data_IF_653745433505
#
_entry.id   IF_653745433505
#
_cell.length_a   1.000
_cell.length_b   1.000
_cell.length_c   1.000
_cell.angle_alpha   90.00
_cell.angle_beta   90.00
_cell.angle_gamma   90.00
#
_symmetry.space_group_name_H-M   'P 1'
#
loop_
_entity.id
_entity.type
_entity.pdbx_description
1 polymer ?
#
# COMPACT_ATOMS: atom_id res chain seq x y z
N UNK A 1 27.65 -21.08 -3.34
CA UNK A 1 26.82 -20.55 -4.61
C UNK A 1 26.22 -19.52 -4.04
N UNK A 2 26.23 -18.54 -4.70
CA UNK A 2 25.69 -16.91 -4.36
C UNK A 2 24.24 -16.99 -4.28
N UNK A 3 23.64 -16.16 -3.17
CA UNK A 3 22.31 -16.11 -2.56
C UNK A 3 21.65 -15.18 -3.41
N UNK A 4 20.66 -15.52 -3.80
CA UNK A 4 20.47 -14.04 -4.36
C UNK A 4 18.33 -14.17 -4.73
N UNK A 5 18.29 -13.21 -4.32
CA UNK A 5 16.84 -12.67 -3.81
C UNK A 5 16.52 -11.78 -5.11
N UNK A 6 14.59 -11.45 -4.95
CA UNK A 6 14.77 -11.00 -6.19
C UNK A 6 13.53 -9.25 -5.06
N UNK A 7 14.00 -8.37 -5.99
CA UNK A 7 13.36 -6.95 -5.73
C UNK A 7 12.64 -6.42 -6.65
N UNK A 8 11.03 -6.00 -6.34
CA UNK A 8 10.52 -5.40 -7.62
C UNK A 8 11.52 -4.22 -7.94
N UNK A 9 11.04 -4.04 -9.10
CA UNK A 9 11.43 -3.09 -9.88
C UNK A 9 11.35 -2.07 -9.75
N UNK A 10 9.82 -1.95 -9.61
CA UNK A 10 8.50 -0.43 -9.05
C UNK A 10 9.38 -0.24 -7.91
N UNK A 11 10.06 -0.63 -7.41
CA UNK A 11 10.14 0.71 -5.71
C UNK A 11 11.63 1.42 -6.48
N UNK A 12 11.73 2.57 -5.68
CA UNK A 12 12.65 4.15 -5.84
C UNK A 12 13.84 3.36 -5.42
N UNK A 13 14.09 3.32 -6.32
CA UNK A 13 16.25 3.43 -6.16
C UNK A 13 16.53 3.98 -4.50
N UNK A 14 17.42 3.52 -3.62
CA UNK A 14 17.44 3.77 -2.59
C UNK A 14 16.80 3.88 -1.31
N UNK A 15 15.42 3.57 -1.58
CA UNK A 15 14.25 3.37 -0.92
C UNK A 15 14.50 2.44 0.85
N UNK A 16 15.86 1.26 -0.31
CA UNK A 16 15.89 0.27 0.72
C UNK A 16 17.85 0.25 0.79
N UNK A 17 18.14 0.75 0.56
CA UNK A 17 19.87 1.08 1.23
C UNK A 17 19.91 0.74 2.55
N UNK A 18 19.54 0.89 3.40
CA UNK A 18 19.58 0.18 4.77
C UNK A 18 19.59 -1.45 4.43
N UNK A 19 18.48 -2.39 3.82
CA UNK A 19 18.40 -3.40 3.38
C UNK A 19 19.74 -4.25 3.07
N UNK A 20 19.90 -3.25 1.68
CA UNK A 20 20.92 -3.40 0.49
C UNK A 20 22.63 -3.67 1.01
N UNK A 21 22.10 -2.52 2.01
CA UNK A 21 23.54 -2.55 3.30
C UNK A 21 24.28 -3.84 4.00
N UNK A 22 23.04 -4.19 4.44
CA UNK A 22 23.01 -5.61 5.31
C UNK A 22 23.18 -7.45 4.55
N UNK A 23 22.33 -6.64 3.43
CA UNK A 23 22.69 -7.96 2.48
C UNK A 23 24.00 -7.85 1.39
N UNK A 24 24.63 -6.75 1.13
CA UNK A 24 26.14 -6.44 0.97
C UNK A 24 27.07 -7.37 1.68
N UNK A 25 26.43 -7.14 3.66
CA UNK A 25 27.57 -7.51 4.47
C UNK A 25 27.75 -8.70 4.39
N UNK A 26 26.41 -9.53 4.17
CA UNK A 26 26.17 -10.64 4.19
C UNK A 26 26.54 -12.02 2.97
N UNK A 27 26.97 -11.34 1.66
CA UNK A 27 26.96 -11.40 0.64
C UNK A 27 26.21 -12.20 0.12
N UNK A 28 24.95 -11.51 0.07
CA UNK A 28 23.39 -11.54 -0.56
C UNK A 28 23.67 -11.15 -1.59
N UNK A 29 23.22 -11.21 -2.61
CA UNK A 29 22.93 -10.50 -4.14
C UNK A 29 21.45 -10.66 -4.48
N UNK A 30 21.18 -9.24 -5.01
CA UNK A 30 19.37 -9.43 -5.26
C UNK A 30 19.35 -8.51 -6.70
N UNK A 31 18.38 -8.85 -7.38
CA UNK A 31 18.17 -8.38 -8.02
C UNK A 31 16.92 -7.83 -8.86
N UNK A 32 16.78 -6.75 -9.78
CA UNK A 32 15.21 -6.10 -9.66
C UNK A 32 14.51 -6.37 -10.68
N UNK A 33 13.34 -6.83 -11.00
CA UNK A 33 11.84 -7.25 -11.86
C UNK A 33 10.88 -6.98 -11.03
N UNK A 34 10.55 -7.00 -12.41
CA UNK A 34 8.75 -6.83 -11.51
C UNK A 34 7.76 -8.27 -11.16
N UNK A 35 8.17 -8.02 -9.78
CA UNK A 35 7.57 -8.60 -9.28
C UNK A 35 5.96 -8.70 -9.32
N UNK A 36 5.42 -10.17 -8.71
CA UNK A 36 3.73 -10.35 -9.39
C UNK A 36 2.73 -9.56 -7.75
N UNK A 37 3.87 -10.18 -6.50
CA UNK A 37 3.57 -9.70 -5.09
C UNK A 37 4.27 -9.43 -4.10
N UNK A 38 4.20 -8.35 -3.67
CA UNK A 38 5.24 -7.87 -2.54
C UNK A 38 6.50 -7.12 -3.39
N UNK A 39 7.76 -7.11 -2.15
CA UNK A 39 8.73 -5.83 -2.80
C UNK A 39 10.14 -7.32 -2.61
N UNK A 40 9.82 -8.14 -2.01
CA UNK A 40 10.98 -9.38 -2.13
C UNK A 40 10.81 -11.00 -2.07
N UNK A 41 10.98 -11.43 -3.11
CA UNK A 41 11.09 -12.81 -3.15
C UNK A 41 12.08 -13.80 -3.57
N UNK A 42 11.82 -15.04 -3.67
CA UNK A 42 13.16 -15.59 -3.95
C UNK A 42 13.07 -16.09 -5.63
N UNK A 43 13.70 -16.26 -6.30
CA UNK A 43 14.10 -16.55 -7.84
C UNK A 43 13.19 -18.13 -7.88
N UNK A 44 13.66 -19.18 -7.06
CA UNK A 44 13.61 -20.29 -7.33
C UNK A 44 11.70 -21.04 -6.49
N UNK A 45 11.67 -20.01 -5.39
CA UNK A 45 10.23 -19.82 -5.29
C UNK A 45 9.61 -18.33 -4.26
N UNK A 46 8.33 -18.40 -5.09
CA UNK A 46 7.49 -17.16 -5.11
C UNK A 46 6.17 -17.50 -4.45
N UNK A 47 6.53 -18.71 -3.52
CA UNK A 47 5.43 -18.62 -2.30
C UNK A 47 5.24 -18.06 -1.15
N UNK A 48 6.42 -17.47 -0.96
CA UNK A 48 6.59 -16.09 0.07
C UNK A 48 7.22 -14.94 -0.70
N UNK A 49 5.98 -14.03 -0.32
CA UNK A 49 6.60 -12.42 -0.80
C UNK A 49 6.84 -11.66 0.80
N UNK A 50 7.37 -10.29 0.36
CA UNK A 50 7.48 -9.55 1.57
C UNK A 50 7.38 -8.16 0.74
N UNK A 51 6.37 -7.71 1.46
CA UNK A 51 5.72 -5.89 1.28
C UNK A 51 6.38 -5.30 2.59
N UNK A 52 6.98 -4.90 2.27
CA UNK A 52 8.04 -3.59 3.09
C UNK A 52 7.07 -2.28 3.25
N UNK A 53 6.90 -1.96 4.15
CA UNK A 53 7.12 -0.39 4.71
C UNK A 53 7.90 0.40 5.86
N UNK A 54 8.19 1.76 4.93
CA UNK A 54 9.31 2.21 5.91
C UNK A 54 9.05 3.06 7.32
N UNK A 55 7.50 2.71 7.34
CA UNK A 55 7.25 2.98 8.69
C UNK A 55 5.94 2.99 8.84
N UNK A 56 5.07 3.15 10.84
CA UNK A 56 3.49 2.66 10.70
C UNK A 56 3.08 3.62 9.70
N UNK A 57 3.31 5.04 10.12
CA UNK A 57 2.48 5.77 9.07
C UNK A 57 2.59 5.77 7.62
N UNK A 58 3.01 4.85 6.98
CA UNK A 58 2.89 4.38 5.70
C UNK A 58 1.99 3.48 5.70
N UNK A 59 1.92 2.52 6.19
CA UNK A 59 1.06 1.52 6.82
C UNK A 59 -0.39 1.89 6.92
N UNK A 60 -0.58 3.17 7.83
CA UNK A 60 -1.54 3.60 8.34
C UNK A 60 -2.33 4.14 7.03
N UNK A 61 -1.31 4.78 6.14
CA UNK A 61 -1.84 5.23 4.42
C UNK A 61 -2.47 4.47 3.64
N UNK A 62 -1.81 2.94 3.83
CA UNK A 62 -2.08 2.22 2.98
C UNK A 62 -3.49 1.40 3.60
N UNK A 63 -3.60 1.32 4.26
CA UNK A 63 -4.71 0.67 4.54
C UNK A 63 -5.81 1.65 4.99
N UNK A 64 -6.10 2.70 5.38
CA UNK A 64 -7.07 3.95 5.47
C UNK A 64 -7.34 4.54 3.93
N UNK A 65 -6.45 3.91 2.66
CA UNK A 65 -7.07 4.53 1.19
C UNK A 65 -8.52 4.38 1.39
N UNK A 66 -9.61 5.14 1.00
CA UNK A 66 -10.09 5.52 1.16
C UNK A 66 -11.43 5.07 -0.11
N UNK A 67 -11.47 3.98 -0.51
CA UNK A 67 -12.17 3.45 -1.35
C UNK A 67 -13.35 4.25 -2.04
N UNK A 68 -13.18 4.12 -3.52
CA UNK A 68 -14.61 5.12 -4.03
C UNK A 68 -15.43 3.95 -3.57
N UNK A 69 -16.72 4.50 -3.26
CA UNK A 69 -17.78 3.66 -3.53
C UNK A 69 -18.24 2.81 -4.77
N UNK A 70 -18.99 1.83 -5.12
CA UNK A 70 -19.43 1.11 -6.13
C UNK A 70 -20.78 2.51 -7.28
N UNK A 71 -21.43 3.17 -6.08
CA UNK A 71 -22.40 4.67 -6.61
C UNK A 71 -21.57 5.82 -7.56
N UNK A 72 -20.52 6.33 -5.93
CA UNK A 72 -19.32 6.84 -6.63
C UNK A 72 -18.94 6.59 -8.30
N UNK A 73 -17.81 5.06 -8.27
CA UNK A 73 -17.37 4.65 -9.57
C UNK A 73 -18.00 4.33 -10.59
N UNK A 74 -19.60 4.45 -10.76
CA UNK A 74 -20.63 4.06 -11.45
C UNK A 74 -21.09 5.42 -12.06
N UNK A 75 -21.14 6.77 -11.02
CA UNK A 75 -21.12 8.26 -11.56
C UNK A 75 -19.68 8.72 -12.39
N UNK A 76 -18.66 8.21 -11.97
CA UNK A 76 -17.45 8.60 -13.10
C UNK A 76 -17.25 7.89 -14.06
N UNK A 77 -18.04 7.01 -14.40
CA UNK A 77 -17.42 6.29 -15.56
C UNK A 77 -18.32 6.29 -16.13
N UNK A 78 -19.91 7.17 -16.08
CA UNK A 78 -20.85 7.56 -17.22
C UNK A 78 -20.53 8.94 -17.32
N UNK A 79 -20.13 9.83 -16.64
CA UNK A 79 -19.34 11.21 -16.86
C UNK A 79 -18.55 11.06 -17.84
N UNK A 80 -17.44 10.05 -17.52
CA UNK A 80 -16.56 10.10 -18.01
C UNK A 80 -16.85 9.58 -19.80
N UNK A 81 -17.43 8.30 -19.97
CA UNK A 81 -18.27 7.39 -21.00
C UNK A 81 -18.84 8.63 -21.81
N UNK A 82 -20.02 9.72 -21.54
CA UNK A 82 -20.80 10.11 -22.14
C UNK A 82 -19.58 11.67 -22.39
N UNK A 83 -18.47 12.18 -21.67
CA UNK A 83 -17.76 12.69 -22.65
C UNK A 83 -16.64 12.66 -23.93
N UNK A 84 -16.85 11.15 -23.66
CA UNK A 84 -16.04 10.79 -24.87
C UNK A 84 -17.03 9.77 -25.98
N UNK A 85 -18.23 10.48 -26.01
CA UNK A 85 -19.48 9.55 -26.55
C UNK A 85 -19.07 8.13 -26.75
N UNK A 86 -18.86 7.52 -25.58
CA UNK A 86 -19.13 5.71 -25.36
C UNK A 86 -20.55 5.42 -25.24
N UNK A 87 -21.21 4.30 -25.67
CA UNK A 87 -22.49 3.85 -25.80
C UNK A 87 -22.48 3.53 -24.00
N UNK A 88 -24.02 3.79 -24.17
CA UNK A 88 -24.10 3.18 -22.60
C UNK A 88 -23.83 1.68 -21.85
N UNK A 89 -24.30 1.00 -23.14
CA UNK A 89 -24.19 -0.72 -22.89
C UNK A 89 -22.31 -0.98 -22.50
N UNK A 90 -21.69 -0.25 -23.54
CA UNK A 90 -20.39 -0.93 -23.10
C UNK A 90 -19.50 0.52 -22.05
N UNK A 91 -19.92 1.60 -21.57
CA UNK A 91 -19.91 1.88 -20.23
C UNK A 91 -20.35 1.38 -18.99
N UNK A 92 -21.68 0.55 -19.18
CA UNK A 92 -21.87 -0.57 -18.33
C UNK A 92 -21.26 -1.75 -18.27
N UNK A 93 -20.71 -1.82 -19.29
CA UNK A 93 -19.19 -3.21 -19.45
C UNK A 93 -18.46 -2.86 -18.42
N UNK A 94 -17.14 -1.90 -18.84
CA UNK A 94 -16.31 -1.00 -18.15
C UNK A 94 -16.89 -0.98 -16.26
N UNK A 95 -18.17 -0.38 -16.05
CA UNK A 95 -18.48 -0.20 -14.99
C UNK A 95 -18.25 -1.48 -13.89
N UNK A 96 -18.87 -2.32 -14.90
CA UNK A 96 -18.91 -4.10 -13.89
C UNK A 96 -17.39 -4.34 -13.66
N UNK A 97 -16.56 -4.13 -15.28
CA UNK A 97 -14.94 -4.62 -14.93
C UNK A 97 -14.39 -3.97 -13.70
N UNK A 98 -14.30 -2.64 -13.58
CA UNK A 98 -14.18 -2.18 -12.15
C UNK A 98 -14.28 -2.73 -11.00
N UNK A 99 -16.01 -2.75 -10.70
CA UNK A 99 -15.87 -2.81 -9.55
C UNK A 99 -16.50 -4.41 -9.28
N UNK A 100 -15.65 -5.17 -10.42
CA UNK A 100 -15.52 -6.54 -9.60
C UNK A 100 -14.81 -6.97 -8.43
N UNK A 101 -15.70 -7.66 -7.72
CA UNK A 101 -14.76 -7.77 -6.59
C UNK A 101 -13.69 -8.85 -6.58
N UNK A 102 -13.83 -9.74 -7.54
CA UNK A 102 -12.70 -10.61 -7.91
C UNK A 102 -11.54 -9.87 -8.96
N UNK A 103 -11.05 -9.52 -7.67
CA UNK A 103 -9.58 -8.40 -8.04
C UNK A 103 -8.12 -9.32 -8.71
N UNK A 104 -8.69 -9.69 -9.32
CA UNK A 104 -7.00 -10.35 -10.04
C UNK A 104 -6.44 -9.66 -11.12
N UNK A 105 -5.18 -10.35 -11.53
CA UNK A 105 -4.72 -9.81 -12.31
C UNK A 105 -5.02 -9.45 -13.54
N UNK A 106 -6.37 -10.25 -13.80
CA UNK A 106 -6.91 -9.83 -15.00
C UNK A 106 -7.84 -8.78 -14.79
N UNK A 107 -8.66 -8.26 -14.35
CA UNK A 107 -9.23 -6.83 -13.99
C UNK A 107 -8.62 -5.69 -14.94
N UNK A 108 -7.29 -5.75 -14.60
CA UNK A 108 -6.72 -4.30 -15.62
C UNK A 108 -6.80 -4.72 -17.07
N UNK A 109 -6.75 -5.81 -17.72
CA UNK A 109 -6.68 -6.59 -18.33
C UNK A 109 -7.74 -6.48 -19.27
N UNK A 110 -8.71 -7.22 -18.57
CA UNK A 110 -10.21 -7.05 -18.92
C UNK A 110 -10.71 -5.31 -19.63
N UNK A 111 -10.36 -4.68 -18.59
CA UNK A 111 -10.91 -3.41 -18.66
C UNK A 111 -10.28 -2.73 -20.20
N UNK A 112 -8.97 -3.08 -20.53
CA UNK A 112 -7.90 -2.84 -21.92
C UNK A 112 -8.69 -3.16 -22.66
N UNK A 113 -8.58 -4.76 -22.72
CA UNK A 113 -9.02 -5.68 -23.62
C UNK A 113 -10.74 -5.16 -24.05
N UNK A 114 -11.45 -4.63 -23.15
CA UNK A 114 -13.25 -3.79 -23.48
C UNK A 114 -12.71 -2.84 -24.58
N UNK A 115 -11.73 -1.59 -23.52
CA UNK A 115 -12.00 -0.82 -23.94
C UNK A 115 -11.00 -0.63 -25.61
N UNK A 116 -9.84 -1.59 -25.93
CA UNK A 116 -9.02 -1.36 -27.00
C UNK A 116 -10.08 -2.24 -28.36
N UNK A 117 -10.87 -3.36 -27.99
CA UNK A 117 -11.74 -3.85 -29.07
C UNK A 117 -12.79 -2.51 -29.30
N UNK A 118 -12.87 -1.81 -28.90
CA UNK A 118 -14.12 -1.03 -28.98
C UNK A 118 -13.56 0.02 -29.44
N UNK A 119 -12.24 0.97 -29.78
CA UNK A 119 -11.41 1.86 -30.38
C UNK A 119 -11.10 2.61 -28.94
N UNK A 120 -11.45 3.31 -28.23
CA UNK A 120 -11.35 3.47 -26.77
C UNK A 120 -9.79 4.49 -26.38
N UNK A 121 -9.66 5.64 -26.72
CA UNK A 121 -8.26 6.19 -27.24
C UNK A 121 -7.40 5.74 -25.62
N UNK A 122 -6.26 5.99 -25.63
CA UNK A 122 -5.21 4.96 -24.62
C UNK A 122 -5.81 5.83 -23.06
N UNK A 123 -6.08 7.43 -23.89
CA UNK A 123 -6.04 8.44 -22.73
C UNK A 123 -7.48 8.09 -21.59
N UNK A 124 -8.55 7.90 -22.60
CA UNK A 124 -9.44 7.25 -21.75
C UNK A 124 -9.46 5.89 -21.08
N UNK A 125 -9.10 5.42 -21.70
CA UNK A 125 -8.25 3.82 -20.92
C UNK A 125 -7.72 3.97 -19.45
N UNK A 126 -6.41 5.05 -19.57
CA UNK A 126 -5.67 5.25 -18.14
C UNK A 126 -6.74 6.05 -17.25
N UNK A 127 -7.79 6.91 -17.58
CA UNK A 127 -8.70 7.34 -16.74
C UNK A 127 -9.83 6.21 -16.16
N UNK A 128 -10.05 5.18 -16.54
CA UNK A 128 -10.54 4.45 -16.23
C UNK A 128 -10.17 3.32 -15.41
N UNK A 129 -8.44 3.02 -16.26
CA UNK A 129 -7.80 2.55 -14.68
C UNK A 129 -7.69 2.98 -13.63
N UNK A 130 -7.40 4.48 -13.79
CA UNK A 130 -7.35 5.02 -12.38
C UNK A 130 -8.69 5.04 -11.52
N UNK A 131 -9.97 5.16 -12.10
CA UNK A 131 -11.37 4.60 -11.47
C UNK A 131 -11.03 3.24 -10.62
N UNK A 132 -10.44 2.10 -11.43
CA UNK A 132 -10.35 0.71 -10.99
C UNK A 132 -9.46 0.73 -9.41
N UNK A 133 -8.02 2.05 -9.75
CA UNK A 133 -7.15 1.89 -8.63
C UNK A 133 -7.74 2.67 -7.51
N UNK A 134 -8.86 3.50 -7.53
CA UNK A 134 -9.60 4.57 -6.32
C UNK A 134 -10.55 3.55 -6.13
N UNK A 135 -11.38 2.47 -6.74
CA UNK A 135 -12.36 1.29 -6.08
C UNK A 135 -11.32 0.69 -5.35
N UNK A 136 -10.42 -0.09 -5.74
CA UNK A 136 -9.88 -1.43 -5.00
C UNK A 136 -8.91 -0.62 -4.03
N UNK A 137 -7.75 0.40 -4.07
CA UNK A 137 -6.55 0.78 -3.47
C UNK A 137 -5.30 -0.74 -3.85
N UNK A 138 -4.23 0.04 -3.83
CA UNK A 138 -3.01 -0.63 -4.15
C UNK A 138 -2.87 -1.66 -3.55
N UNK A 139 -2.82 -1.53 -1.93
CA UNK A 139 -2.41 -2.08 -0.95
C UNK A 139 -3.54 -3.65 -0.88
N UNK A 140 -4.77 -3.44 -0.68
CA UNK A 140 -5.82 -4.17 -1.05
C UNK A 140 -5.63 -5.16 -1.96
N UNK A 141 -5.25 -4.80 -3.49
CA UNK A 141 -5.48 -5.71 -4.75
C UNK A 141 -3.82 -6.12 -4.45
N UNK A 142 -3.04 -5.97 -3.72
CA UNK A 142 -1.54 -6.37 -3.70
C UNK A 142 -2.36 -7.34 -2.44
N UNK A 143 -2.69 -7.43 -1.43
CA UNK A 143 -3.34 -7.99 -0.68
C UNK A 143 -3.99 -10.07 -1.65
N UNK A 144 -5.34 -9.24 -2.09
CA UNK A 144 -5.71 -10.09 -2.91
C UNK A 144 -5.15 -11.14 -3.48
N UNK A 145 -4.57 -10.10 -4.52
CA UNK A 145 -3.82 -11.23 -5.29
C UNK A 145 -3.12 -12.16 -4.52
N UNK A 146 -2.20 -12.03 -3.33
CA UNK A 146 -1.56 -12.72 -2.51
C UNK A 146 -2.22 -13.79 -2.49
N UNK A 147 -3.69 -13.78 -2.01
CA UNK A 147 -4.59 -14.59 -1.53
C UNK A 147 -4.75 -15.69 -2.22
N UNK A 148 -5.07 -15.09 -3.56
CA UNK A 148 -6.19 -15.99 -4.88
C UNK A 148 -4.97 -16.44 -5.56
N UNK A 149 -3.60 -16.35 -5.45
CA UNK A 149 -2.23 -17.17 -5.83
C UNK A 149 -1.66 -17.79 -4.67
N UNK A 150 -2.15 -18.05 -3.82
CA UNK A 150 -2.02 -18.80 -2.62
C UNK A 150 -0.26 -18.55 -1.92
N UNK A 151 -0.08 -17.59 -2.39
CA UNK A 151 1.22 -16.54 -1.73
C UNK A 151 0.75 -16.05 -0.37
N UNK A 152 1.74 -16.59 0.28
CA UNK A 152 2.25 -15.91 2.10
C UNK A 152 2.53 -15.02 1.98
N UNK A 153 1.71 -13.81 1.89
CA UNK A 153 2.30 -12.82 2.00
C UNK A 153 2.62 -12.01 3.55
N UNK A 154 4.02 -11.36 3.88
CA UNK A 154 4.22 -10.77 4.86
C UNK A 154 4.37 -9.64 4.79
N UNK A 155 3.53 -8.58 5.59
CA UNK A 155 4.24 -7.00 5.37
C UNK A 155 5.36 -6.63 6.49
N UNK A 156 6.03 -6.54 6.25
CA UNK A 156 6.77 -5.82 7.15
C UNK A 156 7.45 -4.75 7.41
N UNK A 157 7.01 -4.02 8.58
CA UNK A 157 6.95 -2.29 8.39
C UNK A 157 8.14 -2.27 9.69
N UNK A 158 9.07 -1.39 9.06
CA UNK A 158 10.25 -0.98 10.06
C UNK A 158 9.21 0.29 10.68
N UNK A 159 9.81 0.21 12.14
CA UNK A 159 9.38 1.57 12.88
C UNK A 159 10.76 1.64 14.18
N UNK A 160 10.99 2.67 14.51
CA UNK A 160 11.52 3.09 15.93
C UNK A 160 10.70 3.43 16.78
N UNK A 161 9.76 2.90 17.19
CA UNK A 161 8.53 2.75 18.09
C UNK A 161 8.63 2.07 19.23
N UNK A 162 8.92 1.15 18.86
CA UNK A 162 9.09 -0.30 19.76
C UNK A 162 7.94 -0.97 19.29
N UNK A 163 7.47 -0.98 18.18
CA UNK A 163 6.18 -1.74 18.28
C UNK A 163 6.84 -3.15 17.16
N UNK A 164 7.03 -4.57 17.95
CA UNK A 164 7.14 -5.44 17.57
C UNK A 164 6.27 -6.95 16.94
N UNK A 165 5.22 -5.98 17.57
CA UNK A 165 3.65 -7.54 17.20
C UNK A 165 2.29 -6.25 16.80
N UNK A 166 2.00 -6.93 15.95
CA UNK A 166 0.09 -6.02 16.61
C UNK A 166 -0.69 -5.97 17.45
N UNK A 167 -0.21 -7.06 18.45
CA UNK A 167 -0.22 -6.89 20.23
C UNK A 167 0.20 -5.47 20.82
N UNK A 168 1.22 -5.36 20.03
CA UNK A 168 2.08 -3.79 20.61
C UNK A 168 1.05 -2.96 20.27
N UNK A 169 0.52 -2.52 18.71
CA UNK A 169 -0.08 -1.28 18.29
C UNK A 169 -1.09 -1.16 19.12
N UNK A 170 -2.21 -2.29 20.09
CA UNK A 170 -3.16 -1.31 20.93
C UNK A 170 -2.97 -0.57 21.79
N UNK A 171 -1.43 -0.67 22.40
CA UNK A 171 -0.75 0.66 23.21
C UNK A 171 0.25 1.51 22.24
N UNK A 172 0.37 1.16 21.15
CA UNK A 172 1.07 2.49 20.77
C UNK A 172 0.46 3.77 20.53
N UNK A 173 0.80 5.14 20.58
CA UNK A 173 0.62 5.93 20.43
C UNK A 173 1.09 6.63 19.31
N UNK A 174 0.08 7.17 18.67
CA UNK A 174 0.46 7.52 16.98
C UNK A 174 1.08 9.36 17.73
N UNK A 175 2.01 9.36 17.25
CA UNK A 175 2.51 10.77 17.38
C UNK A 175 1.77 11.76 16.73
N UNK A 176 1.45 11.25 15.31
CA UNK A 176 0.74 12.67 14.67
C UNK A 176 -0.40 13.22 15.75
N UNK A 177 -0.86 12.62 16.72
CA UNK A 177 -2.07 12.88 17.50
C UNK A 177 -1.71 14.19 18.66
N UNK A 178 -0.07 14.23 18.68
CA UNK A 178 0.38 15.54 19.63
C UNK A 178 0.73 16.62 18.78
N UNK A 179 0.82 16.54 17.44
CA UNK A 179 0.98 17.73 16.32
C UNK A 179 0.05 18.72 16.39
N UNK A 180 0.41 19.82 17.54
CA UNK A 180 -0.66 21.05 17.03
C UNK A 180 0.22 22.29 16.56
N UNK A 181 -1.08 22.89 15.71
CA UNK A 181 -0.70 24.04 14.33
C UNK A 181 -1.48 25.08 15.06
N UNK A 182 -1.01 26.56 14.58
CA UNK A 182 -1.81 27.61 14.64
C UNK A 182 -2.71 27.30 13.42
N UNK A 183 -4.14 28.11 13.70
CA UNK A 183 -5.04 28.24 12.38
C UNK A 183 -5.16 29.42 12.16
N UNK A 184 -6.48 30.16 11.26
CA UNK A 184 -6.22 31.18 10.85
C UNK A 184 -7.43 32.19 12.01
N UNK A 185 -7.82 31.28 12.95
CA UNK A 185 -8.37 31.72 13.73
C UNK A 185 -7.28 33.19 14.91
N UNK A 186 -7.94 34.32 14.62
CA UNK A 186 -7.40 35.32 15.61
C UNK A 186 -7.94 35.26 17.11
N UNK A 187 -7.36 34.76 18.14
CA UNK A 187 -8.46 34.64 19.67
C UNK A 187 -7.98 35.99 20.34
N UNK A 188 -6.51 37.10 19.83
CA UNK A 188 -6.44 38.06 20.38
C UNK A 188 -4.87 38.51 20.13
N UNK A 189 -4.62 39.23 21.01
CA UNK A 189 -2.65 39.35 20.79
C UNK A 189 -1.98 39.40 21.92
N UNK A 190 -0.69 39.27 21.57
CA UNK A 190 0.29 39.04 22.71
C UNK A 190 0.57 40.62 23.27
N UNK A 191 1.74 40.83 23.89
CA UNK A 191 1.60 41.87 24.68
C UNK A 191 2.74 42.55 23.86
N UNK A 192 3.33 42.23 22.75
CA UNK A 192 4.26 42.97 21.79
C UNK A 192 3.01 43.25 20.44
N UNK A 193 1.99 43.36 20.76
CA UNK A 193 0.90 43.58 19.70
C UNK A 193 0.99 42.77 18.35
N UNK A 194 1.59 41.28 18.38
CA UNK A 194 1.29 40.20 17.57
C UNK A 194 0.05 39.58 17.75
N UNK A 195 -0.72 39.03 16.54
CA UNK A 195 -1.89 38.19 16.64
C UNK A 195 -1.48 37.10 17.72
N UNK A 196 -2.57 36.64 18.54
CA UNK A 196 -2.67 34.72 18.96
C UNK A 196 -3.47 34.63 18.28
N UNK A 197 -3.21 33.12 17.33
CA UNK A 197 -3.86 32.21 16.92
C UNK A 197 -4.34 31.34 17.84
N UNK A 198 -5.66 30.64 17.38
CA UNK A 198 -6.17 29.47 17.88
C UNK A 198 -4.96 28.15 17.64
N UNK A 199 -4.74 27.63 18.54
CA UNK A 199 -3.99 26.36 18.24
C UNK A 199 -5.03 25.16 18.06
N UNK A 200 -4.89 24.66 17.05
CA UNK A 200 -5.40 23.75 16.78
C UNK A 200 -4.68 21.94 16.21
N UNK A 201 -5.58 20.79 16.08
CA UNK A 201 -4.85 19.62 16.46
C UNK A 201 -4.43 20.03 14.73
N UNK A 202 -3.40 19.60 13.98
CA UNK A 202 -2.76 19.04 12.76
C UNK A 202 -3.73 17.96 11.84
N UNK A 203 -3.70 16.85 12.99
CA UNK A 203 -4.15 15.39 12.23
C UNK A 203 -5.52 15.43 13.25
N UNK A 204 -6.66 16.14 13.12
CA UNK A 204 -7.61 15.27 13.69
C UNK A 204 -8.40 14.11 13.81
N UNK A 205 -8.03 13.10 12.98
CA UNK A 205 -8.34 12.33 12.82
C UNK A 205 -7.32 11.19 12.45
N UNK A 206 -6.13 11.34 13.16
CA UNK A 206 -5.13 10.49 13.16
C UNK A 206 -5.44 9.18 13.48
N UNK A 207 -5.26 7.90 13.22
CA UNK A 207 -5.65 6.63 14.15
C UNK A 207 -4.85 6.38 14.77
N UNK A 208 -5.84 6.15 15.82
CA UNK A 208 -5.36 5.21 16.93
C UNK A 208 -4.36 4.03 17.10
N UNK A 209 -3.99 3.56 17.93
CA UNK A 209 -3.00 2.50 17.51
C UNK A 209 -3.76 1.21 17.84
N UNK A 210 -4.97 1.46 18.62
CA UNK A 210 -6.00 0.34 18.75
C UNK A 210 -6.70 0.44 17.51
N UNK A 211 -7.24 1.37 16.79
CA UNK A 211 -7.74 1.03 15.44
C UNK A 211 -6.99 0.42 14.38
N UNK A 212 -5.52 0.92 14.52
CA UNK A 212 -4.64 0.34 13.66
C UNK A 212 -4.32 -1.18 13.92
N UNK A 213 -4.34 -1.72 15.07
CA UNK A 213 -4.19 -3.24 15.24
C UNK A 213 -5.35 -3.74 14.91
N UNK A 214 -6.71 -3.86 15.41
CA UNK A 214 -8.08 -4.03 14.40
C UNK A 214 -7.79 -4.52 13.28
N UNK A 215 -7.57 -3.26 12.14
CA UNK A 215 -7.14 -3.41 11.23
C UNK A 215 -6.45 -4.20 10.70
N UNK A 216 -5.35 -4.17 11.16
CA UNK A 216 -4.26 -5.47 10.81
C UNK A 216 -4.98 -6.96 10.95
N UNK A 217 -5.99 -7.09 12.30
CA UNK A 217 -6.03 -8.51 12.61
C UNK A 217 -7.44 -9.02 11.76
N UNK A 218 -8.17 -7.57 10.94
CA UNK A 218 -8.92 -7.95 10.29
C UNK A 218 -8.72 -8.28 9.30
N UNK A 219 -7.56 -7.94 8.20
CA UNK A 219 -6.67 -8.10 7.04
C UNK A 219 -5.91 -9.57 7.24
N UNK A 220 -5.48 -9.75 8.34
CA UNK A 220 -4.70 -11.30 8.59
C UNK A 220 -5.95 -12.05 8.30
N UNK A 221 -7.19 -12.23 9.07
CA UNK A 221 -8.64 -12.73 8.47
C UNK A 221 -8.62 -12.85 7.19
N UNK A 222 -8.68 -11.89 6.53
CA UNK A 222 -9.85 -11.55 5.47
C UNK A 222 -8.73 -12.41 4.48
N UNK A 223 -7.33 -12.05 4.82
CA UNK A 223 -6.83 -12.37 3.29
C UNK A 223 -5.18 -13.14 3.70
N UNK A 224 -5.40 -13.54 4.92
CA UNK A 224 -4.49 -14.59 4.91
C UNK A 224 -2.74 -13.92 5.44
N UNK A 225 -2.79 -12.85 5.28
CA UNK A 225 -1.36 -11.96 5.20
C UNK A 225 -1.09 -11.64 6.86
N UNK A 226 0.35 -11.79 7.00
CA UNK A 226 1.34 -11.45 7.98
C UNK A 226 1.65 -10.20 8.23
N UNK A 227 1.55 -9.82 9.42
CA UNK A 227 2.13 -8.39 9.61
C UNK A 227 3.26 -8.36 10.69
N UNK A 228 4.38 -8.31 10.47
CA UNK A 228 5.62 -8.07 11.11
C UNK A 228 6.47 -6.89 12.07
N UNK A 229 7.40 -6.69 12.35
CA UNK A 229 7.52 -5.34 13.04
C UNK A 229 8.89 -5.17 13.10
N UNK A 230 9.94 -4.52 13.13
CA UNK A 230 11.32 -4.16 13.63
C UNK A 230 11.37 -3.09 13.06
N UNK A 231 12.79 -3.10 13.57
CA UNK A 231 13.81 -1.87 13.48
C UNK A 231 14.22 -1.60 12.31
N UNK A 232 14.16 -0.45 11.72
CA UNK A 232 14.94 -0.52 10.17
C UNK A 232 16.30 -1.61 10.00
N UNK A 233 17.14 -1.64 11.49
CA UNK A 233 18.29 -1.72 10.42
C UNK A 233 18.26 -3.20 10.94
N UNK A 234 17.47 -3.98 11.59
CA UNK A 234 17.09 -5.21 11.19
C UNK A 234 16.30 -5.74 10.56
N UNK A 235 15.26 -5.17 9.34
CA UNK A 235 14.81 -5.63 8.47
C UNK A 235 15.23 -6.35 7.09
N UNK A 236 16.41 -5.97 7.14
CA UNK A 236 17.54 -6.91 5.79
C UNK A 236 17.72 -8.37 6.55
N UNK A 237 18.17 -8.21 7.98
CA UNK A 237 17.72 -9.88 8.42
C UNK A 237 17.08 -10.29 8.62
N UNK A 238 15.76 -9.55 8.70
CA UNK A 238 14.51 -10.58 8.88
C UNK A 238 13.58 -10.65 7.68
N UNK A 239 14.22 -10.21 6.50
CA UNK A 239 14.15 -10.24 4.88
C UNK A 239 14.34 -12.00 4.86
N UNK A 240 15.85 -11.80 5.05
CA UNK A 240 16.92 -13.38 4.50
C UNK A 240 15.82 -14.35 5.33
N UNK A 241 15.38 -14.32 6.46
CA UNK A 241 14.91 -14.85 8.10
C UNK A 241 13.71 -15.67 7.17
N UNK A 242 13.10 -14.47 6.85
CA UNK A 242 11.70 -14.92 6.44
C UNK A 242 11.52 -15.62 4.89
N UNK A 243 12.47 -15.41 4.35
CA UNK A 243 12.81 -16.54 3.04
C UNK A 243 13.45 -17.85 2.91
N UNK A 244 13.89 -17.69 4.57
CA UNK A 244 14.76 -18.96 5.00
C UNK A 244 16.14 -19.26 3.91
N UNK A 245 16.75 -18.25 3.50
CA UNK A 245 17.99 -18.21 3.16
C UNK A 245 19.11 -17.86 4.00
N UNK A 246 19.53 -19.42 4.27
CA UNK A 246 20.55 -20.05 4.97
C UNK A 246 22.00 -19.14 4.56
N UNK A 247 22.55 -18.35 5.54
CA UNK A 247 23.59 -17.62 5.63
C UNK A 247 25.20 -18.57 6.04
N UNK A 248 25.65 -19.17 4.88
CA UNK A 248 26.53 -19.44 4.76
C UNK A 248 27.97 -19.05 5.96
N UNK A 249 27.60 -19.94 7.10
CA UNK A 249 29.08 -19.89 8.14
C UNK A 249 30.35 -19.54 7.71
#
# INVERSE_FOLDING_TARGET
MKMLILEDSRQQERKHEIKHSYFRSVGVHWNRTALYCGDYTLPADQSVCIDTKKDIQELIGDIQVKQMSKSDIKQKVFELAESNHIGFDLAEQIYHAICDDDVDRFAEKEINDICFKNGIPERVINEFQSLYVKRHGFFHRGLKRAQNSGIRLIVLVDNRDGVRSVDDLFRWHNPRMDIWVNSSEVIGAWKNGRPRYKRVQKYPYAVTGERLAKSCLTMQLKYGVEFQFCKPEESGERILSILNVKQEE
#
